data_IF_356124825029
#
_entry.id   IF_356124825029
#
_cell.length_a   1.000
_cell.length_b   1.000
_cell.length_c   1.000
_cell.angle_alpha   90.00
_cell.angle_beta   90.00
_cell.angle_gamma   90.00
#
_symmetry.space_group_name_H-M   'P 1'
#
loop_
_entity.id
_entity.type
_entity.pdbx_description
1 polymer ?
#
# COMPACT_ATOMS: atom_id res chain seq x y z
N UNK A 1 -22.01 -6.42 13.26
CA UNK A 1 -20.71 -6.11 13.15
C UNK A 1 -19.62 -6.11 14.04
N UNK A 2 -18.34 -6.62 14.37
CA UNK A 2 -17.76 -6.66 15.11
C UNK A 2 -17.16 -5.47 15.15
N UNK A 3 -17.26 -5.04 16.49
CA UNK A 3 -16.58 -3.67 16.97
C UNK A 3 -15.01 -3.43 16.14
N UNK A 4 -14.67 -2.07 15.79
CA UNK A 4 -13.73 -2.04 14.98
C UNK A 4 -12.75 -2.12 16.56
N UNK A 5 -11.45 -2.37 16.61
CA UNK A 5 -10.34 -2.53 17.20
C UNK A 5 -9.56 -0.68 18.03
N UNK A 6 -10.11 -0.29 19.36
CA UNK A 6 -9.35 0.65 19.12
C UNK A 6 -7.67 0.83 18.97
N UNK A 7 -7.00 1.25 17.98
CA UNK A 7 -5.61 1.40 17.70
C UNK A 7 -4.74 2.71 17.81
N UNK A 8 -3.76 2.81 18.62
CA UNK A 8 -3.40 4.38 18.61
C UNK A 8 -2.72 4.42 16.68
N UNK A 9 -3.20 5.38 16.20
CA UNK A 9 -2.85 6.00 14.97
C UNK A 9 -2.08 7.47 15.09
N UNK A 10 -1.12 7.87 14.67
CA UNK A 10 -1.03 9.30 14.95
C UNK A 10 -0.78 9.67 12.78
N UNK A 11 -2.17 10.96 13.16
CA UNK A 11 -1.91 11.62 11.70
C UNK A 11 -1.19 12.20 11.24
N UNK A 12 -0.46 11.60 10.07
CA UNK A 12 0.27 13.34 9.39
C UNK A 12 0.35 12.89 8.09
N UNK A 13 -0.67 13.79 7.85
CA UNK A 13 -1.00 13.88 6.38
C UNK A 13 0.10 14.30 5.69
N UNK A 14 0.69 13.99 4.29
CA UNK A 14 0.74 14.46 3.06
C UNK A 14 0.16 15.67 2.54
N UNK A 15 0.58 16.02 2.02
CA UNK A 15 -0.37 17.09 1.49
C UNK A 15 -1.11 16.52 0.11
N UNK A 16 -2.47 17.32 0.35
CA UNK A 16 -3.55 16.18 -0.61
C UNK A 16 -4.04 17.40 -1.21
N UNK A 17 -4.16 18.27 -1.91
CA UNK A 17 -4.28 19.33 -2.86
C UNK A 17 -4.97 19.04 -4.15
N UNK A 18 -5.83 19.87 -4.43
CA UNK A 18 -6.34 20.35 -5.83
C UNK A 18 -5.69 19.42 -6.72
N UNK A 19 -4.28 19.60 -6.90
CA UNK A 19 -3.53 19.32 -7.94
C UNK A 19 -3.01 17.76 -7.33
N UNK A 20 -2.53 17.33 -6.51
CA UNK A 20 -2.53 15.78 -6.06
C UNK A 20 -3.81 14.93 -6.47
N UNK A 21 -5.30 15.48 -6.31
CA UNK A 21 -6.37 15.02 -6.92
C UNK A 21 -6.40 14.99 -7.99
N UNK A 22 -6.19 16.02 -8.94
CA UNK A 22 -5.99 15.72 -10.35
C UNK A 22 -5.26 14.75 -11.19
N UNK A 23 -4.00 14.78 -10.61
CA UNK A 23 -2.92 13.77 -10.96
C UNK A 23 -3.54 12.33 -10.24
N UNK A 24 -4.34 11.83 -8.95
CA UNK A 24 -4.78 11.27 -8.83
C UNK A 24 -5.71 10.28 -9.70
N UNK A 25 -6.44 11.14 -10.28
CA UNK A 25 -8.24 11.07 -10.94
C UNK A 25 -7.14 10.88 -12.09
N UNK A 26 -6.49 11.15 -13.00
CA UNK A 26 -5.66 11.29 -14.39
C UNK A 26 -5.09 9.84 -14.41
N UNK A 27 -4.07 9.20 -13.65
CA UNK A 27 -3.65 7.57 -13.58
C UNK A 27 -4.76 7.21 -13.02
N UNK A 28 -5.88 7.12 -12.38
CA UNK A 28 -7.03 6.47 -12.55
C UNK A 28 -7.43 5.83 -13.51
N UNK A 29 -8.04 7.17 -14.57
CA UNK A 29 -8.33 7.08 -16.21
C UNK A 29 -7.02 6.47 -16.95
N UNK A 30 -6.00 6.61 -16.56
CA UNK A 30 -4.60 5.87 -17.44
C UNK A 30 -4.72 4.28 -17.59
N UNK A 31 -4.73 4.06 -16.07
CA UNK A 31 -4.28 2.67 -15.55
C UNK A 31 -5.80 1.68 -14.99
N UNK A 32 -6.84 2.48 -14.71
CA UNK A 32 -8.06 1.69 -14.31
C UNK A 32 -9.42 1.81 -15.23
N UNK A 33 -9.71 2.83 -14.56
CA UNK A 33 -10.91 2.75 -15.33
C UNK A 33 -11.14 4.67 -16.47
N UNK A 34 -11.07 4.65 -17.69
CA UNK A 34 -11.31 5.66 -17.68
C UNK A 34 -12.63 6.74 -17.69
N UNK A 35 -13.37 6.17 -16.81
CA UNK A 35 -14.43 7.16 -16.20
C UNK A 35 -14.28 7.24 -15.15
N UNK A 36 -12.83 7.24 -14.43
CA UNK A 36 -12.83 7.72 -12.94
C UNK A 36 -13.13 9.24 -12.38
N UNK A 37 -13.62 9.92 -11.89
CA UNK A 37 -14.09 10.70 -11.51
C UNK A 37 -13.81 11.53 -10.13
N UNK A 38 -13.38 10.37 -9.73
CA UNK A 38 -13.00 10.99 -7.83
C UNK A 38 -11.79 10.00 -7.51
N UNK A 39 -11.13 9.97 -6.33
CA UNK A 39 -10.15 9.02 -5.78
C UNK A 39 -10.77 7.97 -4.74
N UNK A 40 -11.43 8.43 -5.23
CA UNK A 40 -12.38 7.13 -3.28
C UNK A 40 -11.94 5.46 -4.23
N UNK A 41 -11.50 5.09 -3.34
CA UNK A 41 -11.51 3.22 -3.23
C UNK A 41 -12.74 2.82 -2.42
N UNK A 42 -13.05 1.56 -3.04
CA UNK A 42 -13.52 0.97 -1.68
C UNK A 42 -12.25 0.02 -1.67
N UNK A 43 -11.72 -0.23 -0.30
CA UNK A 43 -11.00 -1.24 0.28
C UNK A 43 -11.35 -3.14 0.10
N UNK A 44 -10.34 -3.99 -0.84
CA UNK A 44 -10.92 -5.08 -0.80
C UNK A 44 -9.57 -5.80 -0.43
N UNK A 45 -8.46 -5.38 -0.21
CA UNK A 45 -7.62 -5.61 0.00
C UNK A 45 -6.12 -5.06 0.79
N UNK A 46 -5.13 -5.57 1.43
CA UNK A 46 -4.34 -4.45 2.54
C UNK A 46 -2.50 -5.04 1.65
N UNK A 47 -1.72 -4.39 0.92
CA UNK A 47 -0.38 -4.12 1.04
C UNK A 47 0.37 -3.84 1.33
N UNK A 48 1.57 -4.82 2.33
CA UNK A 48 2.21 -4.44 2.93
C UNK A 48 3.57 -4.55 2.01
N UNK A 49 4.32 -3.26 2.33
CA UNK A 49 5.69 -2.71 1.80
C UNK A 49 6.64 -2.66 2.80
N UNK A 50 8.19 -2.30 2.07
CA UNK A 50 9.41 -1.67 2.72
C UNK A 50 9.60 -0.61 2.16
N UNK A 51 10.17 0.57 2.83
CA UNK A 51 10.44 1.61 2.19
C UNK A 51 11.81 2.05 1.20
N UNK A 52 12.60 0.70 1.94
CA UNK A 52 14.03 0.47 1.10
C UNK A 52 15.09 1.04 1.93
N UNK A 53 14.87 1.58 3.23
CA UNK A 53 15.84 2.26 4.65
C UNK A 53 14.90 3.66 4.33
N UNK A 54 16.16 4.11 5.30
CA UNK A 54 15.75 5.68 6.12
C UNK A 54 15.14 5.49 6.67
N UNK A 55 13.98 6.50 6.98
CA UNK A 55 13.61 7.01 8.20
C UNK A 55 11.86 7.74 8.05
N UNK A 56 10.92 7.34 9.04
CA UNK A 56 9.40 7.76 9.20
C UNK A 56 9.50 9.20 8.36
N UNK A 57 10.03 9.93 8.36
CA UNK A 57 10.39 11.90 8.33
C UNK A 57 10.68 11.57 6.93
N UNK A 58 12.12 10.75 6.38
CA UNK A 58 12.15 10.83 4.96
C UNK A 58 11.52 10.46 4.36
N UNK A 59 10.50 9.47 4.68
CA UNK A 59 9.96 8.69 3.52
C UNK A 59 8.51 9.51 3.14
N UNK A 60 7.73 9.93 4.69
CA UNK A 60 7.18 11.48 4.73
C UNK A 60 7.40 12.64 3.72
N UNK A 61 8.38 12.92 3.84
CA UNK A 61 8.91 13.86 2.68
C UNK A 61 8.97 14.03 1.46
N UNK A 62 9.42 12.48 0.81
CA UNK A 62 9.76 12.20 -0.02
C UNK A 62 7.84 11.37 -0.70
N UNK A 63 7.20 11.23 -0.06
CA UNK A 63 5.79 11.26 -0.23
C UNK A 63 4.69 11.94 -0.60
N UNK A 64 5.47 13.03 0.28
CA UNK A 64 4.63 14.60 0.51
C UNK A 64 4.97 15.48 -0.98
N UNK A 65 6.17 15.39 -1.64
CA UNK A 65 6.20 15.57 -3.16
C UNK A 65 5.24 15.21 -4.01
N UNK A 66 4.56 16.13 -4.95
CA UNK A 66 3.45 16.04 -5.87
C UNK A 66 3.53 14.85 -7.13
N UNK A 67 4.70 14.66 -7.71
CA UNK A 67 5.41 14.34 -9.04
C UNK A 67 6.56 13.34 -8.35
N UNK A 68 7.09 12.50 -9.04
CA UNK A 68 7.68 11.25 -9.09
C UNK A 68 8.83 11.81 -10.10
N UNK A 69 10.18 11.82 -9.38
CA UNK A 69 11.40 12.15 -10.07
C UNK A 69 11.10 11.60 -11.47
N UNK A 70 12.04 11.87 -12.33
CA UNK A 70 12.16 11.07 -13.55
C UNK A 70 13.23 9.89 -13.50
N UNK A 71 14.73 10.02 -13.03
CA UNK A 71 15.10 9.10 -12.72
C UNK A 71 14.53 7.87 -12.49
N UNK A 72 13.30 7.39 -11.94
CA UNK A 72 12.57 6.37 -11.59
C UNK A 72 11.84 5.95 -13.09
N UNK A 73 12.52 5.83 -13.88
CA UNK A 73 11.58 6.15 -15.64
C UNK A 73 10.44 5.35 -15.27
N UNK A 74 10.62 3.83 -15.33
CA UNK A 74 9.38 3.31 -15.57
C UNK A 74 8.01 3.64 -15.07
N UNK A 75 8.27 3.85 -13.65
CA UNK A 75 7.33 4.64 -12.53
C UNK A 75 6.72 6.16 -13.38
N UNK A 76 7.66 6.75 -13.90
CA UNK A 76 7.47 8.29 -14.10
C UNK A 76 6.52 8.09 -15.75
N UNK A 77 7.18 7.05 -16.94
CA UNK A 77 6.68 7.02 -18.03
C UNK A 77 5.68 6.58 -17.76
N UNK A 78 4.83 5.91 -16.78
CA UNK A 78 3.32 5.27 -16.37
C UNK A 78 2.60 6.86 -15.34
N UNK A 79 3.24 7.77 -15.71
CA UNK A 79 2.36 9.04 -15.16
C UNK A 79 3.03 9.96 -14.29
N UNK A 80 2.94 11.17 -13.79
CA UNK A 80 3.87 12.02 -13.04
C UNK A 80 3.27 11.95 -11.26
N UNK A 81 2.21 11.69 -10.60
CA UNK A 81 1.88 11.16 -9.72
C UNK A 81 2.77 10.77 -8.95
N UNK A 82 3.27 11.03 -7.69
CA UNK A 82 4.38 10.63 -7.11
C UNK A 82 3.59 9.24 -6.33
N UNK A 83 4.58 8.39 -6.03
CA UNK A 83 4.35 7.21 -5.08
C UNK A 83 4.15 7.76 -3.61
N UNK A 84 3.02 7.06 -3.00
CA UNK A 84 2.42 6.97 -1.46
C UNK A 84 1.57 6.09 -1.13
N UNK A 85 1.51 6.05 0.15
CA UNK A 85 1.00 4.81 0.97
C UNK A 85 0.06 5.40 2.02
N UNK A 86 -0.93 4.86 2.31
CA UNK A 86 -2.41 5.15 3.68
C UNK A 86 -1.82 5.42 4.79
N UNK A 87 -0.72 4.57 5.10
CA UNK A 87 0.12 3.99 6.10
C UNK A 87 1.31 3.96 6.07
N UNK A 88 2.15 4.62 7.07
CA UNK A 88 3.23 4.35 7.45
C UNK A 88 4.12 3.77 8.45
N UNK A 89 4.46 2.98 9.07
CA UNK A 89 4.74 1.87 10.31
C UNK A 89 6.58 2.57 10.20
N UNK A 90 6.36 3.02 11.65
CA UNK A 90 8.44 3.14 11.89
C UNK A 90 8.53 2.14 12.74
N UNK A 91 9.89 1.98 12.58
CA UNK A 91 11.02 0.92 13.52
C UNK A 91 10.61 0.38 15.01
N UNK A 92 9.99 1.18 15.25
CA UNK A 92 9.33 1.57 16.79
C UNK A 92 8.00 0.68 16.67
N UNK A 93 7.05 0.54 15.75
CA UNK A 93 5.90 0.29 15.70
C UNK A 93 5.06 1.06 15.53
N UNK A 94 5.11 2.59 15.40
CA UNK A 94 4.39 3.47 15.53
C UNK A 94 3.88 3.80 13.93
N UNK A 95 2.44 3.36 14.08
CA UNK A 95 1.64 3.83 13.07
C UNK A 95 0.93 5.11 12.42
N UNK A 96 1.62 5.82 11.19
CA UNK A 96 1.32 6.98 10.61
C UNK A 96 0.19 6.52 10.14
N UNK A 97 -0.54 7.40 9.62
CA UNK A 97 -1.52 7.59 8.81
C UNK A 97 -1.87 8.79 7.47
N UNK A 98 -0.69 8.49 6.82
CA UNK A 98 -0.62 9.47 5.53
C UNK A 98 -1.46 10.27 4.99
N UNK A 99 -2.83 9.51 4.65
CA UNK A 99 -3.96 9.98 4.10
C UNK A 99 -5.06 9.29 3.93
N UNK A 100 -6.58 9.74 3.83
CA UNK A 100 -7.67 9.17 3.99
C UNK A 100 -7.39 7.41 3.89
N UNK A 101 -7.82 6.61 4.56
CA UNK A 101 -8.30 5.04 3.61
C UNK A 101 -8.32 4.72 2.83
N UNK A 102 -9.35 5.33 2.22
CA UNK A 102 -10.08 5.48 1.53
C UNK A 102 -9.79 6.11 -0.19
N UNK A 103 -8.92 7.04 0.09
CA UNK A 103 -8.28 7.84 -1.51
C UNK A 103 -7.20 6.90 -1.66
N UNK A 104 -7.21 6.74 -3.49
CA UNK A 104 -5.89 5.29 -3.74
C UNK A 104 -4.34 6.91 -3.56
N UNK A 105 -4.06 5.24 -2.93
CA UNK A 105 -2.59 6.41 -3.00
C UNK A 105 -1.42 5.04 -4.30
N UNK A 106 -0.75 5.73 -4.69
CA UNK A 106 0.02 4.88 -6.07
C UNK A 106 1.22 4.01 -5.07
N UNK A 107 1.15 3.06 -5.24
CA UNK A 107 1.87 1.94 -4.34
C UNK A 107 2.62 0.47 -5.01
N UNK A 108 1.24 0.12 -5.62
CA UNK A 108 0.88 -0.99 -6.44
C UNK A 108 0.21 -1.49 -7.81
N UNK A 109 1.00 -1.72 -8.59
CA UNK A 109 0.58 -1.48 -10.17
C UNK A 109 -0.36 -2.78 -10.00
N UNK A 110 -1.75 -2.02 -10.81
CA UNK A 110 -2.64 -3.01 -10.67
C UNK A 110 -3.67 -2.70 -9.48
N UNK A 111 -3.20 -2.82 -8.08
CA UNK A 111 -4.01 -2.96 -7.45
C UNK A 111 -4.32 -2.05 -6.68
N UNK A 112 -3.96 -0.43 -7.11
CA UNK A 112 -4.03 1.12 -6.33
C UNK A 112 -5.64 0.98 -5.63
N UNK A 113 -6.12 0.89 -7.14
CA UNK A 113 -7.90 1.56 -7.22
C UNK A 113 -8.59 0.21 -5.89
N UNK A 114 -8.11 -0.37 -5.03
CA UNK A 114 -9.02 -2.19 -4.07
C UNK A 114 -8.05 -1.67 -2.69
N UNK A 115 -6.91 -1.56 -3.01
CA UNK A 115 -5.93 -2.18 -2.02
C UNK A 115 -5.53 -0.67 -1.29
N UNK A 116 -5.28 -0.77 0.38
CA UNK A 116 -4.66 0.22 1.20
C UNK A 116 -3.17 -0.43 1.32
N UNK A 117 -2.29 0.37 0.98
CA UNK A 117 -0.91 0.17 1.41
C UNK A 117 -0.37 1.15 2.16
N UNK A 118 0.68 -0.44 3.13
CA UNK A 118 1.42 0.13 4.25
C UNK A 118 2.92 -0.11 4.31
N UNK A 119 3.18 0.99 4.05
CA UNK A 119 4.63 0.99 4.33
C UNK A 119 5.40 0.79 5.64
N UNK A 120 6.52 0.10 5.53
CA UNK A 120 7.48 -0.60 6.62
C UNK A 120 8.57 0.87 6.68
N UNK A 121 8.82 1.46 7.35
CA UNK A 121 10.45 1.83 7.53
C UNK A 121 11.64 0.82 7.72
N UNK A 122 12.39 0.65 6.73
CA UNK A 122 13.49 -0.09 6.94
C UNK A 122 14.03 -1.06 5.35
N UNK A 123 14.48 -1.85 5.56
CA UNK A 123 15.04 -2.68 4.27
C UNK A 123 15.64 -4.19 5.25
N UNK A 124 16.09 -4.78 3.60
CA UNK A 124 16.11 -6.22 4.12
C UNK A 124 18.11 -6.44 4.99
N UNK A 125 18.73 -5.59 4.18
CA UNK A 125 20.32 -5.64 4.82
C UNK A 125 20.77 -4.17 6.41
N UNK A 126 20.06 -3.04 5.78
CA UNK A 126 20.96 -2.17 6.96
C UNK A 126 19.73 -1.56 7.71
N UNK A 127 18.81 -1.66 7.49
CA UNK A 127 17.81 -1.49 8.73
C UNK A 127 16.23 -2.54 8.41
N UNK A 128 16.88 -3.84 8.82
CA UNK A 128 15.89 -5.17 8.70
C UNK A 128 14.89 -4.51 9.59
N UNK A 129 13.30 -5.12 8.71
CA UNK A 129 12.33 -4.88 9.75
C UNK A 129 12.05 -5.61 11.22
N UNK A 130 11.44 -4.84 11.90
CA UNK A 130 11.27 -5.08 13.25
C UNK A 130 10.27 -6.12 13.86
N UNK A 131 10.04 -7.01 15.01
CA UNK A 131 9.13 -7.51 15.29
C UNK A 131 8.04 -6.38 15.94
N UNK A 132 8.34 -5.18 16.25
CA UNK A 132 7.30 -4.16 16.70
C UNK A 132 6.59 -3.69 15.16
N UNK A 133 7.27 -4.10 14.22
CA UNK A 133 6.66 -4.05 12.77
C UNK A 133 5.67 -4.82 12.84
N UNK A 134 6.20 -5.80 13.38
CA UNK A 134 4.85 -7.24 12.84
C UNK A 134 3.65 -6.76 13.39
N UNK A 135 4.06 -6.47 14.82
CA UNK A 135 3.03 -6.56 16.02
C UNK A 135 1.77 -5.08 15.89
N UNK A 136 2.70 -3.68 14.95
CA UNK A 136 1.84 -2.84 14.28
C UNK A 136 1.15 -3.33 13.63
N UNK A 137 1.82 -3.92 12.20
CA UNK A 137 1.12 -4.43 11.46
C UNK A 137 -0.55 -5.34 11.54
N UNK A 138 -0.14 -6.48 12.06
CA UNK A 138 -0.86 -7.12 12.82
C UNK A 138 -2.31 -6.55 13.52
N UNK A 139 -1.76 -5.48 14.16
CA UNK A 139 -3.13 -4.45 14.75
C UNK A 139 -3.65 -3.73 13.23
N UNK A 140 -2.89 -3.01 12.82
CA UNK A 140 -3.47 -2.33 11.90
C UNK A 140 -4.41 -3.07 10.61
N UNK A 141 -3.75 -4.15 10.55
CA UNK A 141 -4.84 -5.40 9.57
C UNK A 141 -6.47 -5.66 9.84
N UNK A 142 -6.04 -5.81 11.71
CA UNK A 142 -7.35 -6.14 12.39
C UNK A 142 -8.20 -4.88 12.65
N UNK A 143 -7.51 -3.79 12.57
CA UNK A 143 -8.52 -2.66 12.52
C UNK A 143 -9.15 -2.43 10.83
N UNK A 144 -8.54 -2.65 10.55
CA UNK A 144 -8.73 -2.01 8.68
C UNK A 144 -9.67 -3.33 8.40
N UNK A 145 -9.64 -4.74 8.64
CA UNK A 145 -10.48 -5.86 8.20
C UNK A 145 -12.14 -5.61 9.36
N UNK A 146 -11.80 -4.95 10.22
CA UNK A 146 -12.95 -4.85 11.30
C UNK A 146 -13.91 -3.52 10.43
N UNK A 147 -12.88 -2.85 9.75
CA UNK A 147 -13.58 -1.10 9.67
C UNK A 147 -14.19 -1.55 7.84
N UNK A 148 -13.64 -2.08 7.55
CA UNK A 148 -14.11 -2.56 6.27
C UNK A 148 -13.93 -3.95 5.50
N UNK A 149 -15.22 -4.33 6.11
CA UNK A 149 -15.28 -5.95 5.85
C UNK A 149 -15.04 -6.74 4.73
N UNK A 150 -15.41 -5.82 3.63
CA UNK A 150 -15.09 -6.44 2.24
C UNK A 150 -13.26 -6.85 2.07
N UNK A 151 -12.20 -6.21 3.20
CA UNK A 151 -11.20 -6.79 2.26
C UNK A 151 -10.91 -8.32 3.19
N UNK A 152 -10.50 -8.97 1.78
CA UNK A 152 -10.29 -10.77 1.76
C UNK A 152 -9.01 -11.02 1.58
N UNK A 153 -8.02 -9.79 1.08
CA UNK A 153 -6.85 -10.27 1.00
C UNK A 153 -5.59 -9.59 1.32
N UNK A 154 -4.73 -9.95 2.02
CA UNK A 154 -3.49 -9.52 2.69
C UNK A 154 -2.14 -10.11 1.95
N UNK A 155 -1.46 -9.11 1.30
CA UNK A 155 -0.25 -9.66 0.26
C UNK A 155 0.70 -8.73 0.44
N UNK A 156 2.20 -9.44 0.14
CA UNK A 156 3.39 -8.42 0.53
C UNK A 156 3.36 -8.07 -0.96
N UNK A 157 3.83 -6.79 -1.45
CA UNK A 157 4.27 -6.32 -2.67
C UNK A 157 5.27 -7.18 -3.92
N UNK A 158 5.90 -8.07 -2.93
CA UNK A 158 6.47 -9.06 -4.00
C UNK A 158 5.94 -9.75 -4.66
N UNK A 159 4.55 -9.86 -4.06
CA UNK A 159 3.45 -10.98 -4.26
C UNK A 159 2.54 -10.34 -5.67
N UNK A 160 2.49 -9.11 -5.94
CA UNK A 160 1.58 -8.37 -6.74
C UNK A 160 1.13 -9.32 -7.78
N UNK A 161 2.58 -9.32 -8.64
CA UNK A 161 2.37 -10.60 -10.00
C UNK A 161 1.38 -11.54 -10.02
N UNK A 162 1.19 -12.15 -8.97
CA UNK A 162 0.52 -13.75 -8.76
C UNK A 162 -1.03 -13.07 -9.10
N UNK A 163 -1.21 -12.05 -8.51
CA UNK A 163 -2.64 -11.01 -8.80
C UNK A 163 -3.05 -10.61 -10.12
N UNK A 164 -2.38 -11.34 -11.32
CA UNK A 164 -2.44 -11.09 -12.33
C UNK A 164 -3.67 -12.27 -13.27
N UNK A 165 -4.64 -11.53 -13.64
CA UNK A 165 -5.64 -12.52 -14.26
C UNK A 165 -6.71 -12.44 -12.73
N UNK A 166 -6.58 -12.48 -11.32
CA UNK A 166 -7.41 -12.25 -9.95
C UNK A 166 -8.33 -11.01 -10.82
N UNK A 167 -9.67 -10.98 -10.50
CA UNK A 167 -10.66 -10.14 -10.81
C UNK A 167 -10.41 -8.42 -9.87
N UNK A 168 -9.68 -8.19 -8.62
CA UNK A 168 -8.90 -7.37 -8.61
C UNK A 168 -8.08 -6.25 -8.77
N UNK A 169 -7.26 -7.46 -10.02
CA UNK A 169 -5.77 -6.86 -10.78
C UNK A 169 -6.54 -5.80 -11.97
N UNK A 170 -6.09 -4.73 -12.13
CA UNK A 170 -6.32 -4.09 -13.13
C UNK A 170 -5.35 -3.21 -13.34
N UNK A 171 -4.54 -3.28 -14.56
CA UNK A 171 -3.58 -2.43 -15.61
C UNK A 171 -3.63 -2.35 -16.73
N UNK A 172 -4.54 -0.94 -17.22
CA UNK A 172 -4.07 -1.16 -19.17
C UNK A 172 -3.12 -0.99 -19.67
N UNK A 173 -2.27 -0.60 -19.19
CA UNK A 173 -1.09 -0.91 -19.81
C UNK A 173 -0.37 -2.15 -19.47
N UNK A 174 -0.15 -3.34 -20.62
CA UNK A 174 0.41 -4.21 -19.96
C UNK A 174 1.54 -4.08 -20.16
N UNK A 175 2.71 -2.81 -20.22
CA UNK A 175 4.18 -3.32 -20.28
C UNK A 175 4.42 -2.46 -18.80
N UNK A 176 3.41 -1.91 -18.08
CA UNK A 176 4.03 -1.30 -17.05
C UNK A 176 3.77 -2.25 -15.58
N UNK A 177 4.93 -2.96 -15.65
CA UNK A 177 5.25 -4.16 -14.55
C UNK A 177 6.53 -3.98 -14.36
N UNK A 178 6.27 -4.13 -12.96
CA UNK A 178 7.86 -4.18 -11.89
C UNK A 178 8.19 -5.11 -10.98
N UNK A 179 9.53 -5.72 -10.83
CA UNK A 179 9.76 -6.49 -10.19
C UNK A 179 9.53 -6.12 -8.92
N UNK A 180 9.24 -6.76 -7.49
CA UNK A 180 9.23 -6.00 -6.34
C UNK A 180 10.09 -7.39 -5.29
N UNK A 181 10.61 -6.92 -4.32
CA UNK A 181 10.88 -8.07 -3.26
C UNK A 181 10.28 -7.52 -1.84
N UNK A 182 9.79 -6.62 -1.84
CA UNK A 182 8.98 -6.10 -0.47
C UNK A 182 8.30 -6.96 0.08
N UNK A 183 7.53 -6.60 0.87
CA UNK A 183 9.04 -6.76 2.51
C UNK A 183 9.59 -7.79 2.35
N UNK A 184 8.84 -8.90 1.85
CA UNK A 184 9.75 -10.16 2.03
C UNK A 184 8.90 -11.23 2.39
N UNK A 185 8.79 -12.56 2.03
CA UNK A 185 8.05 -13.56 2.64
C UNK A 185 8.62 -13.78 3.66
N UNK A 186 9.38 -13.89 5.02
CA UNK A 186 9.46 -14.16 6.06
C UNK A 186 9.02 -12.63 6.98
N UNK A 187 8.78 -11.64 6.51
CA UNK A 187 8.20 -10.71 7.40
C UNK A 187 6.50 -11.08 7.25
N UNK A 188 6.17 -11.32 5.67
CA UNK A 188 4.40 -11.62 5.38
C UNK A 188 4.04 -12.88 6.45
N UNK A 189 5.18 -14.13 6.32
CA UNK A 189 4.83 -15.23 7.50
C UNK A 189 4.45 -14.97 8.60
N UNK A 190 5.18 -14.04 9.45
CA UNK A 190 5.42 -13.16 10.68
C UNK A 190 3.79 -12.48 11.00
N UNK A 191 3.51 -12.04 10.24
CA UNK A 191 2.65 -10.87 9.38
C UNK A 191 1.35 -12.07 9.73
N UNK A 192 0.99 -12.66 8.74
CA UNK A 192 -0.06 -13.55 8.56
C UNK A 192 -0.09 -14.72 9.77
N UNK A 193 1.03 -15.10 10.72
CA UNK A 193 0.67 -15.66 11.72
C UNK A 193 -0.28 -15.21 12.72
N UNK A 194 -0.19 -13.74 12.96
CA UNK A 194 -0.73 -13.35 13.97
C UNK A 194 -2.22 -12.41 13.81
N UNK A 195 -2.47 -12.71 12.20
CA UNK A 195 -3.69 -12.78 12.04
C UNK A 195 -4.60 -13.92 11.30
N UNK A 196 -4.15 -14.95 11.00
CA UNK A 196 -4.73 -15.77 10.98
C UNK A 196 -5.68 -16.20 11.19
N UNK A 197 -7.05 -16.15 12.17
CA UNK A 197 -8.22 -16.04 12.54
C UNK A 197 -9.27 -15.13 11.74
N UNK A 198 -7.94 -14.17 11.11
CA UNK A 198 -9.23 -13.12 9.99
C UNK A 198 -9.70 -13.82 8.46
N UNK A 199 -8.97 -14.86 8.55
CA UNK A 199 -9.02 -15.80 7.15
C UNK A 199 -8.65 -15.02 5.65
N UNK A 200 -8.27 -13.82 6.16
CA UNK A 200 -7.65 -13.36 4.81
C UNK A 200 -6.86 -13.95 3.74
N UNK A 201 -6.82 -14.31 2.44
CA UNK A 201 -6.15 -14.61 1.53
C UNK A 201 -4.56 -14.17 1.25
N UNK A 202 -4.17 -15.15 0.31
CA UNK A 202 -3.10 -14.04 0.25
C UNK A 202 -2.74 -14.43 -1.67
N UNK A 203 -1.44 -14.10 -2.28
CA UNK A 203 -1.66 -14.13 -3.41
C UNK A 203 -1.69 -15.12 -4.22
N UNK A 204 -2.70 -15.64 -5.53
CA UNK A 204 -2.93 -16.93 -6.04
C UNK A 204 -1.63 -17.82 -5.73
N UNK A 205 -1.13 -18.90 -5.94
CA UNK A 205 -0.40 -19.51 -5.93
C UNK A 205 0.25 -19.15 -7.51
N UNK A 206 1.34 -18.95 -7.89
CA UNK A 206 1.81 -18.99 -9.33
C UNK A 206 1.76 -19.92 -9.73
N UNK A 207 1.55 -19.61 -11.28
CA UNK A 207 1.05 -20.65 -12.23
C UNK A 207 1.95 -21.40 -12.84
#
# INVERSE_FOLDING_TARGET
>A
TPAVPALAIVDRPITYDDARIARTIAYRQQHQDPAASGVEIEPKMIVLHHTGGGSADATWRYFDRPTIEASRKTIADAGDLNVSSQFLVDRDGTILRLMPETHMARHCVGLNHVAIGVENVGDPKAFPLTDEQVEADAALVRYLKAKYPRITHLIGHHEYLAMEGHPYFVERDPKYRTRKADPGPAFMAKVRAKVADLGLEGAPAAR
#
